data_IF_162134941583
#
_entry.id   IF_162134941583
#
_cell.length_a   1.000
_cell.length_b   1.000
_cell.length_c   1.000
_cell.angle_alpha   90.00
_cell.angle_beta   90.00
_cell.angle_gamma   90.00
#
_symmetry.space_group_name_H-M   'P 1'
#
loop_
_entity.id
_entity.type
_entity.pdbx_description
1 polymer ?
#
# COMPACT_ATOMS: atom_id res chain seq x y z
N UNK A 1 -1.80 -9.23 -69.31
CA UNK A 1 -0.67 -10.86 -69.94
C UNK A 1 -1.10 -11.83 -68.73
N UNK A 2 -2.19 -12.02 -68.19
CA UNK A 2 -2.66 -13.34 -68.65
C UNK A 2 -1.79 -14.87 -68.23
N UNK A 3 -2.66 -15.75 -67.42
CA UNK A 3 -2.84 -17.02 -67.17
C UNK A 3 -3.07 -17.17 -65.73
N UNK A 4 -4.13 -17.91 -65.12
CA UNK A 4 -5.01 -18.63 -64.59
C UNK A 4 -4.26 -19.79 -63.70
N UNK A 5 -5.26 -19.99 -62.87
CA UNK A 5 -6.26 -20.30 -61.93
C UNK A 5 -6.32 -22.22 -61.93
N UNK A 6 -6.19 -22.56 -60.67
CA UNK A 6 -7.39 -24.26 -60.43
C UNK A 6 -6.89 -24.12 -59.18
N UNK A 7 -8.26 -23.39 -58.00
CA UNK A 7 -9.53 -24.46 -58.37
C UNK A 7 -9.61 -25.49 -57.40
N UNK A 8 -9.81 -25.49 -56.13
CA UNK A 8 -11.20 -26.08 -55.42
C UNK A 8 -10.81 -27.65 -55.65
N UNK A 9 -11.87 -28.27 -54.11
CA UNK A 9 -13.13 -28.30 -53.39
C UNK A 9 -13.02 -28.91 -52.37
N UNK A 10 -13.95 -28.55 -51.53
CA UNK A 10 -15.24 -29.57 -50.74
C UNK A 10 -15.06 -30.53 -50.25
N UNK A 11 -15.30 -30.81 -48.64
CA UNK A 11 -17.08 -31.29 -48.33
C UNK A 11 -16.79 -31.50 -46.89
N UNK A 12 -18.13 -30.33 -46.65
CA UNK A 12 -19.40 -30.33 -45.70
C UNK A 12 -19.40 -32.23 -44.80
N UNK A 13 -19.96 -31.71 -43.95
CA UNK A 13 -20.38 -32.19 -42.46
C UNK A 13 -21.14 -32.79 -43.19
N UNK A 14 -22.24 -33.81 -41.97
CA UNK A 14 -23.01 -33.44 -41.14
C UNK A 14 -23.14 -34.60 -39.89
N UNK A 15 -23.23 -33.64 -38.71
CA UNK A 15 -24.90 -34.69 -38.10
C UNK A 15 -24.95 -35.83 -36.28
N UNK A 16 -25.40 -35.70 -35.04
CA UNK A 16 -25.74 -35.88 -34.68
C UNK A 16 -25.60 -36.94 -34.07
N UNK A 17 -25.70 -37.23 -32.29
CA UNK A 17 -26.62 -37.45 -31.49
C UNK A 17 -26.38 -37.50 -29.67
N UNK A 18 -26.72 -37.38 -28.80
CA UNK A 18 -27.96 -36.94 -27.93
C UNK A 18 -27.53 -38.45 -26.69
N UNK A 19 -27.44 -38.05 -25.35
CA UNK A 19 -28.44 -38.98 -24.59
C UNK A 19 -27.88 -38.33 -23.26
N UNK A 20 -28.09 -37.01 -22.79
CA UNK A 20 -29.25 -37.07 -21.28
C UNK A 20 -28.67 -38.02 -20.56
N UNK A 21 -29.40 -37.38 -19.12
CA UNK A 21 -29.23 -38.10 -17.99
C UNK A 21 -29.58 -36.93 -16.93
N UNK A 22 -30.78 -36.70 -16.55
CA UNK A 22 -31.79 -35.36 -16.06
C UNK A 22 -31.23 -35.76 -14.20
N UNK A 23 -30.47 -34.86 -13.61
CA UNK A 23 -31.33 -34.75 -12.80
C UNK A 23 -31.57 -33.86 -11.53
N UNK A 24 -33.18 -33.22 -11.72
CA UNK A 24 -33.51 -31.99 -11.24
C UNK A 24 -33.38 -31.65 -9.84
N UNK A 25 -33.87 -30.22 -9.55
CA UNK A 25 -33.10 -30.01 -8.06
C UNK A 25 -34.75 -29.83 -7.07
N UNK A 26 -34.23 -29.83 -5.67
CA UNK A 26 -35.09 -30.06 -4.78
C UNK A 26 -34.96 -28.74 -4.03
N UNK A 27 -36.15 -27.58 -4.10
CA UNK A 27 -36.41 -26.75 -3.46
C UNK A 27 -37.19 -27.29 -2.29
N UNK A 28 -37.00 -26.73 -0.99
CA UNK A 28 -38.09 -25.97 -0.11
C UNK A 28 -37.51 -25.95 1.27
N UNK A 29 -37.67 -24.28 1.48
CA UNK A 29 -38.69 -23.53 2.29
C UNK A 29 -38.59 -23.69 3.53
N UNK A 30 -37.78 -22.04 4.05
CA UNK A 30 -38.44 -21.29 4.91
C UNK A 30 -38.63 -22.40 6.36
N UNK A 31 -37.94 -21.88 7.84
CA UNK A 31 -38.66 -21.38 8.84
C UNK A 31 -37.88 -19.91 9.44
N UNK A 32 -37.82 -18.75 10.01
CA UNK A 32 -38.63 -18.26 11.01
C UNK A 32 -38.13 -18.01 11.86
N UNK A 33 -37.91 -16.98 12.85
CA UNK A 33 -37.62 -16.05 14.19
C UNK A 33 -36.25 -15.79 14.08
N UNK A 34 -36.07 -14.44 13.95
CA UNK A 34 -35.28 -13.25 14.92
C UNK A 34 -35.73 -13.50 16.67
N UNK A 35 -34.62 -13.72 17.32
CA UNK A 35 -34.96 -13.68 18.63
C UNK A 35 -33.57 -12.45 19.35
N UNK A 36 -34.34 -11.33 19.10
CA UNK A 36 -33.84 -10.09 20.10
C UNK A 36 -33.61 -10.65 21.38
N UNK A 37 -32.71 -10.48 22.29
CA UNK A 37 -32.36 -10.45 23.87
C UNK A 37 -31.31 -9.84 23.66
N UNK A 38 -30.99 -8.55 23.82
CA UNK A 38 -31.06 -6.93 24.89
C UNK A 38 -31.45 -7.51 25.99
N UNK A 39 -31.00 -7.78 27.69
CA UNK A 39 -31.74 -6.83 28.87
C UNK A 39 -31.31 -8.16 29.73
N UNK A 40 -30.80 -7.31 31.05
CA UNK A 40 -30.50 -7.93 32.25
C UNK A 40 -29.20 -7.02 32.64
N UNK A 41 -28.68 -6.52 33.67
CA UNK A 41 -29.84 -5.86 35.00
C UNK A 41 -28.90 -4.06 34.76
N UNK A 42 -29.05 -3.02 35.41
CA UNK A 42 -29.43 -2.83 36.50
C UNK A 42 -29.31 -3.32 37.34
N UNK A 43 -29.04 -2.20 38.80
CA UNK A 43 -29.12 -0.68 38.95
C UNK A 43 -28.28 -0.73 40.54
N UNK A 44 -27.71 0.54 40.13
CA UNK A 44 -26.71 1.69 41.52
C UNK A 44 -27.23 0.81 43.08
N UNK A 45 -25.74 1.23 43.61
CA UNK A 45 -25.88 2.05 45.38
C UNK A 45 -24.66 2.23 45.46
N UNK A 46 -24.19 4.02 45.43
CA UNK A 46 -23.24 4.15 46.32
C UNK A 46 -22.90 3.71 48.06
N UNK A 47 -21.72 3.28 48.57
CA UNK A 47 -21.72 3.56 50.00
C UNK A 47 -20.13 4.22 50.39
N UNK A 48 -19.76 4.89 51.09
CA UNK A 48 -18.85 5.91 51.18
C UNK A 48 -17.43 4.85 51.53
N UNK A 49 -15.94 5.68 51.85
CA UNK A 49 -15.23 5.55 51.47
C UNK A 49 -14.28 4.80 53.30
N UNK A 50 -13.48 3.97 52.70
CA UNK A 50 -12.23 3.47 53.92
C UNK A 50 -10.63 3.50 53.26
N UNK A 51 -9.66 4.43 53.28
CA UNK A 51 -8.59 4.41 52.59
C UNK A 51 -7.47 2.95 53.11
N UNK A 52 -7.66 2.11 51.94
CA UNK A 52 -6.49 1.27 51.95
C UNK A 52 -5.72 1.90 51.05
N UNK A 53 -4.85 2.54 50.69
CA UNK A 53 -3.46 2.65 49.91
C UNK A 53 -2.91 0.86 49.53
N UNK A 54 -3.81 0.34 48.29
CA UNK A 54 -3.75 -0.32 47.44
C UNK A 54 -2.51 0.09 47.03
N UNK A 55 -1.07 -0.49 46.66
CA UNK A 55 0.09 0.37 46.10
C UNK A 55 -0.64 -0.27 44.46
N UNK A 56 -0.99 1.33 43.95
CA UNK A 56 -1.25 1.35 42.29
C UNK A 56 -0.35 0.14 41.73
N UNK A 57 -1.55 -1.01 41.04
CA UNK A 57 -0.57 -1.51 40.33
C UNK A 57 0.42 -0.76 39.04
N UNK A 58 1.78 -1.15 39.16
CA UNK A 58 2.69 -0.43 38.48
C UNK A 58 1.92 -1.05 37.08
N UNK A 59 1.91 -0.01 36.04
CA UNK A 59 1.18 -0.32 35.10
C UNK A 59 1.87 -1.70 34.49
N UNK A 60 1.17 -2.87 34.48
CA UNK A 60 1.76 -3.71 33.65
C UNK A 60 2.36 -3.04 32.08
N UNK A 61 3.45 -3.48 31.55
CA UNK A 61 3.69 -3.04 30.36
C UNK A 61 2.70 -3.45 29.38
N UNK A 62 2.16 -2.65 29.05
CA UNK A 62 1.09 -2.03 27.96
C UNK A 62 1.67 -2.70 26.75
N UNK A 63 1.66 -4.15 26.49
CA UNK A 63 2.51 -4.94 25.26
C UNK A 63 1.91 -4.42 23.98
N UNK A 64 2.25 -2.93 23.87
CA UNK A 64 1.66 -2.78 22.29
C UNK A 64 1.44 -3.40 21.24
N UNK A 65 0.12 -3.63 20.83
CA UNK A 65 0.17 -4.85 19.49
C UNK A 65 0.50 -3.75 18.17
N UNK A 66 1.62 -4.81 17.48
CA UNK A 66 1.73 -4.03 16.12
C UNK A 66 0.44 -4.61 15.35
N UNK A 67 0.08 -4.04 14.22
CA UNK A 67 -1.18 -4.45 13.57
C UNK A 67 -1.15 -5.86 12.61
N UNK A 68 -0.47 -6.31 12.51
CA UNK A 68 -0.28 -8.01 12.35
C UNK A 68 -0.51 -8.85 12.97
N UNK A 69 -0.88 -8.63 14.72
CA UNK A 69 -1.03 -9.21 16.02
C UNK A 69 0.01 -9.41 16.47
N UNK A 70 1.38 -8.99 16.04
CA UNK A 70 2.66 -9.80 16.54
C UNK A 70 2.91 -8.83 17.99
N UNK A 71 2.85 -9.77 18.99
CA UNK A 71 3.58 -8.60 20.59
C UNK A 71 4.86 -8.42 20.16
N UNK A 72 5.24 -7.50 20.50
CA UNK A 72 6.51 -6.13 20.42
C UNK A 72 7.06 -5.75 21.53
N UNK A 73 8.08 -5.73 22.13
CA UNK A 73 8.39 -5.18 23.42
C UNK A 73 8.94 -3.44 23.59
N UNK A 74 8.38 -3.05 22.64
CA UNK A 74 8.43 -1.60 22.13
C UNK A 74 7.19 -1.09 21.71
N UNK A 75 7.29 -0.13 21.74
CA UNK A 75 6.50 0.81 21.59
C UNK A 75 6.18 1.14 19.70
N UNK A 76 4.56 0.92 19.87
CA UNK A 76 4.42 1.11 18.33
C UNK A 76 3.23 2.11 18.14
N UNK A 77 2.99 2.98 16.92
CA UNK A 77 1.87 3.72 16.40
C UNK A 77 2.75 3.95 15.49
N UNK A 78 1.62 4.79 14.36
CA UNK A 78 1.62 5.41 13.02
C UNK A 78 2.55 6.40 12.63
N UNK A 79 2.98 6.81 14.27
CA UNK A 79 4.33 7.93 13.95
C UNK A 79 5.41 7.36 14.98
N UNK A 80 5.33 6.24 15.50
CA UNK A 80 5.98 5.83 15.89
C UNK A 80 7.56 5.58 15.36
N UNK A 81 8.61 6.46 15.54
CA UNK A 81 9.86 6.15 14.58
C UNK A 81 10.13 7.45 13.63
N UNK A 82 8.82 7.91 13.06
CA UNK A 82 8.65 8.62 12.21
C UNK A 82 7.57 9.76 12.52
N UNK A 83 7.58 11.40 13.40
CA UNK A 83 6.69 11.93 13.63
C UNK A 83 6.10 12.62 12.63
N UNK A 84 6.86 12.78 11.02
CA UNK A 84 6.42 12.66 9.75
C UNK A 84 5.76 12.29 9.15
N UNK A 85 5.20 11.02 9.14
CA UNK A 85 4.64 10.07 8.67
C UNK A 85 2.94 10.63 8.81
N UNK A 86 2.37 9.96 7.87
CA UNK A 86 0.88 10.94 7.65
C UNK A 86 0.42 10.36 8.59
N UNK A 87 -0.24 11.99 9.20
CA UNK A 87 -1.65 11.85 10.16
C UNK A 87 -2.51 10.96 9.39
N UNK A 88 -3.39 11.01 8.41
CA UNK A 88 -4.62 10.07 8.41
C UNK A 88 -4.45 8.91 7.89
N UNK A 89 -3.21 8.28 8.07
CA UNK A 89 -2.57 6.56 8.35
C UNK A 89 -4.04 6.13 9.52
N UNK A 90 -4.82 5.09 9.30
CA UNK A 90 -5.16 4.39 10.40
C UNK A 90 -4.21 3.61 10.93
N UNK A 91 -4.66 2.99 11.78
CA UNK A 91 -3.69 2.16 13.16
C UNK A 91 -4.05 0.67 12.29
N UNK A 92 -5.00 0.26 11.57
CA UNK A 92 -5.40 -0.72 11.18
C UNK A 92 -5.05 -1.56 9.66
N UNK A 93 -4.16 -0.32 8.50
CA UNK A 93 -4.04 -0.38 7.78
C UNK A 93 -5.24 -0.69 6.82
N UNK A 94 -6.74 0.14 7.13
CA UNK A 94 -7.96 -0.36 6.01
C UNK A 94 -7.75 0.97 5.12
N UNK A 95 -6.52 2.39 5.18
CA UNK A 95 -6.69 2.81 3.95
C UNK A 95 -5.35 3.47 3.36
N UNK A 96 -4.75 2.39 3.37
CA UNK A 96 -3.44 1.86 2.39
C UNK A 96 -3.82 1.50 1.43
N UNK A 97 -3.23 1.62 0.41
CA UNK A 97 -3.20 0.72 -0.91
C UNK A 97 -2.44 -0.59 -0.60
N UNK A 98 -1.32 -0.78 -0.11
CA UNK A 98 -0.76 -1.94 0.43
C UNK A 98 -0.96 -2.86 2.28
N UNK A 99 -2.04 -3.39 2.08
CA UNK A 99 -2.30 -3.11 3.55
C UNK A 99 -0.60 -4.18 4.16
N UNK A 100 -0.30 -5.43 4.02
CA UNK A 100 1.04 -5.81 3.82
C UNK A 100 1.87 -4.89 3.62
N UNK A 101 2.47 -4.02 4.64
CA UNK A 101 3.91 -3.05 4.20
C UNK A 101 4.74 -3.19 6.01
N UNK A 102 5.67 -2.21 6.17
CA UNK A 102 6.88 -2.10 6.77
C UNK A 102 6.27 -1.76 8.28
N UNK A 103 4.98 -1.13 8.02
CA UNK A 103 4.07 -0.35 9.59
C UNK A 103 3.13 -1.98 10.12
N UNK A 104 2.56 -2.39 9.21
CA UNK A 104 1.87 -4.04 9.15
C UNK A 104 2.70 -4.62 10.03
N UNK A 105 4.26 -4.58 9.59
CA UNK A 105 5.02 -5.71 9.97
C UNK A 105 5.39 -4.89 11.56
N UNK A 106 6.20 -3.91 11.36
CA UNK A 106 6.62 -3.95 12.61
C UNK A 106 6.11 -2.62 13.64
N UNK A 107 5.07 -2.38 13.20
CA UNK A 107 4.55 -1.42 13.88
C UNK A 107 4.96 0.01 14.43
N UNK A 108 5.50 0.09 13.87
CA UNK A 108 6.79 1.83 13.75
C UNK A 108 6.85 2.10 12.26
N UNK A 109 6.55 3.47 12.40
CA UNK A 109 6.68 4.70 11.10
C UNK A 109 8.12 4.11 10.95
N UNK A 110 8.79 3.49 9.65
CA UNK A 110 10.34 3.82 9.32
C UNK A 110 10.80 5.05 9.37
N UNK A 111 12.07 5.76 9.37
CA UNK A 111 12.59 6.76 8.97
C UNK A 111 13.12 7.29 7.25
N UNK A 112 12.69 8.05 7.26
CA UNK A 112 12.73 9.05 5.43
C UNK A 112 14.64 8.76 5.10
N UNK A 113 14.83 8.18 4.15
CA UNK A 113 16.29 8.03 2.97
C UNK A 113 16.18 8.80 2.49
N UNK A 114 16.77 9.93 3.15
CA UNK A 114 17.90 11.13 2.59
C UNK A 114 18.77 10.68 0.98
N UNK A 115 19.09 11.68 0.71
CA UNK A 115 19.19 11.61 -1.01
C UNK A 115 20.80 11.02 -0.82
N UNK A 116 21.61 9.89 -1.50
CA UNK A 116 22.83 9.10 -1.54
C UNK A 116 22.55 8.60 0.30
N UNK A 117 21.79 8.66 0.91
CA UNK A 117 22.60 8.04 2.60
C UNK A 117 21.73 5.88 2.24
N UNK A 118 22.93 5.09 2.26
CA UNK A 118 22.90 3.94 2.67
C UNK A 118 22.65 3.22 4.03
N UNK A 119 22.88 3.98 5.08
CA UNK A 119 22.89 3.24 6.23
C UNK A 119 21.22 3.12 6.62
N UNK A 120 20.15 3.23 6.08
CA UNK A 120 18.49 2.40 6.38
C UNK A 120 17.86 2.18 4.60
N UNK A 121 17.93 0.82 4.55
CA UNK A 121 18.21 -0.37 5.29
C UNK A 121 19.81 -0.46 4.69
N UNK A 122 20.25 -1.22 5.51
CA UNK A 122 21.99 -1.48 5.31
C UNK A 122 21.70 -2.74 4.49
N UNK A 123 21.33 -3.57 4.20
CA UNK A 123 20.91 -4.27 3.11
C UNK A 123 19.86 -4.64 2.29
N UNK A 124 20.61 -4.71 0.95
CA UNK A 124 19.36 -4.99 -0.20
C UNK A 124 19.23 -6.56 -0.69
N UNK A 125 17.79 -6.92 -0.60
CA UNK A 125 17.53 -7.88 -0.81
C UNK A 125 18.09 -8.59 -2.47
N UNK A 126 18.88 -9.90 -2.51
CA UNK A 126 18.99 -10.44 -4.01
C UNK A 126 18.11 -10.31 -4.64
N UNK A 127 17.75 -9.82 -6.08
CA UNK A 127 16.82 -9.74 -7.20
C UNK A 127 17.85 -10.24 -8.42
N UNK A 128 17.44 -11.20 -9.41
CA UNK A 128 17.81 -11.29 -10.63
C UNK A 128 18.17 -9.82 -11.28
N UNK A 129 19.46 -9.13 -11.86
CA UNK A 129 19.72 -8.25 -12.66
C UNK A 129 18.43 -8.01 -13.94
N UNK A 130 18.41 -9.24 -14.71
CA UNK A 130 17.26 -9.59 -15.91
C UNK A 130 16.37 -9.18 -15.31
N UNK A 131 15.19 -9.61 -14.40
CA UNK A 131 14.11 -9.32 -13.54
C UNK A 131 14.07 -7.88 -13.38
N UNK A 132 15.19 -7.07 -12.88
CA UNK A 132 15.63 -5.82 -12.47
C UNK A 132 15.18 -5.27 -13.75
N UNK A 133 15.65 -5.17 -14.93
CA UNK A 133 16.26 -4.59 -16.19
C UNK A 133 14.44 -4.73 -16.45
N UNK A 134 13.94 -6.03 -16.69
CA UNK A 134 12.59 -5.97 -17.39
C UNK A 134 11.84 -5.19 -16.80
N UNK A 135 11.72 -5.53 -15.52
CA UNK A 135 10.78 -4.34 -14.80
C UNK A 135 11.03 -3.01 -14.69
N UNK A 136 11.93 -2.52 -14.70
CA UNK A 136 12.75 -1.10 -15.06
C UNK A 136 12.14 -0.47 -16.33
N UNK A 137 12.47 -1.78 -17.37
CA UNK A 137 11.63 -1.51 -19.18
C UNK A 137 10.21 -1.09 -18.80
N UNK A 138 9.69 -2.06 -18.14
CA UNK A 138 8.24 -2.03 -18.04
C UNK A 138 7.39 -1.23 -17.58
N UNK A 139 7.64 -1.10 -16.78
CA UNK A 139 7.34 0.26 -15.35
C UNK A 139 8.06 1.59 -15.25
N UNK A 140 9.35 1.40 -15.51
CA UNK A 140 10.10 3.09 -15.08
C UNK A 140 9.75 4.44 -15.67
N UNK A 141 9.46 4.20 -17.24
CA UNK A 141 8.57 5.35 -17.82
C UNK A 141 7.23 5.87 -17.12
N UNK A 142 6.62 4.58 -16.65
CA UNK A 142 4.70 5.24 -15.71
C UNK A 142 5.71 5.81 -14.30
N UNK A 143 6.63 5.33 -14.05
CA UNK A 143 7.02 5.88 -12.36
C UNK A 143 7.76 7.50 -12.96
N UNK A 144 8.48 7.87 -13.51
CA UNK A 144 9.14 8.54 -13.94
C UNK A 144 7.53 9.77 -14.13
N UNK A 145 6.49 9.05 -15.29
CA UNK A 145 5.48 9.95 -15.23
C UNK A 145 4.76 10.35 -13.83
N UNK A 146 4.64 10.04 -13.13
CA UNK A 146 4.21 9.77 -11.88
C UNK A 146 5.08 10.98 -10.84
N UNK A 147 6.44 10.85 -10.68
CA UNK A 147 7.07 11.49 -9.98
C UNK A 147 6.91 13.18 -10.55
N UNK A 148 6.83 13.53 -12.23
CA UNK A 148 6.47 14.35 -12.73
C UNK A 148 5.71 15.13 -12.31
N UNK A 149 4.49 14.31 -11.98
CA UNK A 149 3.14 14.88 -11.68
C UNK A 149 3.18 15.56 -9.71
N UNK A 150 3.57 14.48 -9.67
CA UNK A 150 3.85 15.13 -7.72
C UNK A 150 4.52 15.91 -7.80
N UNK A 151 5.97 16.31 -8.20
CA UNK A 151 6.60 17.46 -8.09
C UNK A 151 5.60 19.03 -9.20
N UNK A 152 4.82 18.58 -9.57
CA UNK A 152 4.17 19.77 -10.11
C UNK A 152 2.89 20.01 -9.32
N UNK A 153 2.15 19.28 -7.98
CA UNK A 153 1.23 19.74 -7.26
C UNK A 153 1.86 20.73 -6.46
N UNK A 154 3.32 21.00 -6.03
CA UNK A 154 3.76 22.32 -5.64
C UNK A 154 3.27 23.66 -6.03
N UNK A 155 3.44 23.46 -7.62
CA UNK A 155 2.58 24.89 -8.44
C UNK A 155 1.12 25.15 -8.26
N UNK A 156 0.54 23.85 -8.10
CA UNK A 156 -0.99 23.75 -7.71
C UNK A 156 -1.33 24.57 -6.34
N UNK A 157 -0.74 24.02 -5.48
CA UNK A 157 -0.81 24.49 -4.20
C UNK A 157 -0.18 25.70 -3.81
N UNK A 158 1.18 26.29 -4.56
CA UNK A 158 0.78 27.99 -4.48
C UNK A 158 0.13 28.78 -5.29
N UNK A 159 -0.97 27.97 -6.07
CA UNK A 159 -1.99 29.07 -6.75
C UNK A 159 -3.21 28.57 -6.06
N UNK A 160 -3.29 28.07 -5.08
CA UNK A 160 -4.52 27.82 -3.79
C UNK A 160 -5.53 26.86 -4.54
N UNK A 161 -5.17 25.98 -5.58
CA UNK A 161 -6.10 24.96 -6.25
C UNK A 161 -5.94 23.46 -5.68
N UNK A 162 -5.87 23.92 -4.37
CA UNK A 162 -5.54 21.99 -3.76
C UNK A 162 -6.80 21.36 -4.20
N UNK A 163 -7.66 21.74 -4.13
CA UNK A 163 -9.28 20.71 -4.70
C UNK A 163 -9.11 20.37 -6.00
N UNK A 164 -8.80 20.79 -6.67
CA UNK A 164 -8.30 20.11 -7.81
C UNK A 164 -7.42 18.90 -8.72
N UNK A 165 -6.60 19.03 -7.06
CA UNK A 165 -5.80 17.52 -6.81
C UNK A 165 -6.44 16.76 -7.15
N UNK A 166 -6.24 15.33 -7.86
CA UNK A 166 -6.60 13.99 -8.00
C UNK A 166 -6.67 13.59 -6.38
N UNK A 167 -7.28 12.07 -6.36
CA UNK A 167 -7.25 11.56 -5.14
C UNK A 167 -5.31 10.68 -5.55
N UNK A 168 -4.99 10.03 -4.52
CA UNK A 168 -3.61 9.52 -4.40
C UNK A 168 -3.55 8.24 -5.68
N UNK A 169 -4.64 7.70 -5.34
CA UNK A 169 -4.78 6.71 -5.93
C UNK A 169 -4.83 6.20 -7.56
N UNK A 170 -5.36 8.34 -8.10
CA UNK A 170 -5.47 8.44 -9.43
C UNK A 170 -4.56 7.55 -10.14
N UNK A 171 -4.59 7.37 -11.94
CA UNK A 171 -3.81 6.62 -12.94
C UNK A 171 -2.87 7.55 -12.93
N UNK A 172 -2.53 9.27 -12.63
CA UNK A 172 -1.97 10.16 -13.06
C UNK A 172 -0.65 9.67 -11.83
N UNK A 173 -0.80 9.81 -10.55
CA UNK A 173 -0.01 9.22 -9.83
C UNK A 173 1.17 8.06 -9.97
N UNK A 174 0.55 7.37 -10.49
CA UNK A 174 1.16 6.19 -11.15
C UNK A 174 2.04 5.16 -10.04
N UNK A 175 0.99 5.34 -8.75
CA UNK A 175 0.91 4.70 -7.35
C UNK A 175 1.28 2.87 -7.84
N UNK A 176 0.62 2.78 -8.52
CA UNK A 176 0.27 0.75 -8.56
C UNK A 176 1.80 0.80 -9.17
N UNK A 177 1.97 1.39 -10.43
CA UNK A 177 3.80 1.12 -11.09
C UNK A 177 4.93 1.34 -10.43
N UNK A 178 4.29 1.96 -9.54
CA UNK A 178 5.41 1.93 -8.20
C UNK A 178 5.87 0.65 -7.54
N UNK A 179 4.50 0.45 -6.89
CA UNK A 179 4.38 -0.88 -6.24
C UNK A 179 5.03 -2.31 -7.00
N UNK A 180 4.34 -2.47 -8.48
CA UNK A 180 5.04 -3.52 -9.33
C UNK A 180 6.72 -3.31 -9.48
N UNK A 181 7.06 -2.04 -9.96
CA UNK A 181 8.25 -1.99 -9.95
C UNK A 181 9.37 -2.25 -8.53
N UNK A 182 8.71 -1.97 -7.64
CA UNK A 182 9.24 -2.18 -5.49
C UNK A 182 9.08 -4.00 -5.84
N UNK A 183 7.91 -4.67 -6.38
CA UNK A 183 8.44 -6.04 -6.57
C UNK A 183 9.52 -6.41 -7.04
N UNK A 184 9.61 -6.11 -8.49
CA UNK A 184 10.32 -6.76 -9.17
C UNK A 184 11.82 -6.54 -8.60
N UNK A 185 12.05 -5.42 -8.10
CA UNK A 185 13.12 -4.84 -7.10
C UNK A 185 13.81 -5.31 -5.70
N UNK A 186 12.79 -5.61 -5.42
CA UNK A 186 13.14 -5.91 -3.79
C UNK A 186 12.24 -7.04 -3.29
N UNK A 187 11.50 -7.95 -4.04
CA UNK A 187 11.31 -9.35 -3.45
C UNK A 187 12.56 -10.16 -4.10
N UNK A 188 12.37 -11.08 -3.06
CA UNK A 188 13.52 -12.32 -3.37
C UNK A 188 12.96 -13.44 -3.77
N UNK A 189 13.86 -13.84 -4.97
CA UNK A 189 13.17 -15.02 -5.67
C UNK A 189 13.31 -16.32 -4.56
N UNK A 190 14.40 -16.35 -3.17
CA UNK A 190 14.54 -17.13 -2.67
C UNK A 190 13.39 -17.26 -1.62
N UNK A 191 12.71 -15.80 -0.78
CA UNK A 191 12.03 -15.51 0.20
C UNK A 191 10.72 -14.67 0.06
N UNK A 192 10.57 -15.17 -1.32
CA UNK A 192 9.29 -13.26 -1.50
C UNK A 192 9.56 -12.46 -0.65
N UNK A 193 8.26 -11.89 0.18
CA UNK A 193 8.02 -10.68 0.27
C UNK A 193 9.25 -10.30 1.72
N UNK A 194 10.33 -9.24 0.95
CA UNK A 194 11.41 -9.05 1.75
C UNK A 194 10.95 -7.93 2.66
N UNK A 195 11.72 -7.34 3.81
CA UNK A 195 11.50 -6.11 4.34
C UNK A 195 11.91 -5.07 3.43
N UNK A 196 12.43 -4.88 2.80
CA UNK A 196 12.87 -3.54 1.58
C UNK A 196 11.67 -3.64 1.22
N UNK A 197 11.11 -4.55 0.28
CA UNK A 197 9.98 -4.54 0.08
C UNK A 197 8.89 -3.74 0.85
N UNK A 198 8.66 -4.67 2.17
CA UNK A 198 7.30 -3.92 2.81
C UNK A 198 7.89 -2.42 3.22
N UNK A 199 9.34 -2.11 3.04
CA UNK A 199 9.48 -0.70 3.32
C UNK A 199 8.78 -0.06 2.36
N UNK A 200 9.65 -0.79 0.47
CA UNK A 200 9.09 0.40 -0.29
C UNK A 200 7.67 0.49 -0.44
N UNK A 201 6.64 -0.51 -0.28
CA UNK A 201 5.38 -0.19 0.11
C UNK A 201 4.88 0.68 0.90
N UNK A 202 5.52 0.75 1.82
CA UNK A 202 5.23 1.78 2.83
C UNK A 202 5.56 3.34 2.60
N UNK A 203 6.05 3.56 1.74
CA UNK A 203 6.76 4.98 1.40
C UNK A 203 5.25 5.22 0.26
N UNK A 204 5.09 3.78 -0.47
CA UNK A 204 4.13 4.15 -1.53
C UNK A 204 2.88 4.55 -0.76
N UNK A 205 2.51 4.00 0.41
CA UNK A 205 0.88 4.22 0.67
C UNK A 205 1.36 5.56 1.38
N UNK A 206 2.41 6.32 2.18
CA UNK A 206 2.42 7.61 2.29
C UNK A 206 2.36 8.53 1.19
N UNK A 207 2.95 8.29 0.17
CA UNK A 207 2.46 9.11 -1.19
C UNK A 207 1.05 9.24 -1.39
N UNK A 208 0.55 8.08 -1.41
CA UNK A 208 -1.10 7.94 -1.72
C UNK A 208 -1.64 8.76 -0.39
N UNK A 209 -1.48 8.84 0.72
CA UNK A 209 -2.27 9.42 1.76
C UNK A 209 -1.48 10.56 1.87
N UNK A 210 -0.46 11.24 1.94
CA UNK A 210 -0.05 12.93 1.62
C UNK A 210 -0.85 13.26 0.67
N UNK A 211 -0.61 12.93 -0.37
CA UNK A 211 -1.50 13.24 -1.57
C UNK A 211 -3.09 13.59 -0.99
N UNK A 212 -4.22 12.40 -1.04
CA UNK A 212 -4.98 12.94 -0.26
C UNK A 212 -5.02 13.81 0.86
N UNK A 213 -4.20 13.83 1.70
CA UNK A 213 -4.31 14.82 2.69
C UNK A 213 -4.22 16.65 2.15
N UNK A 214 -3.09 16.57 0.81
CA UNK A 214 -3.09 17.82 0.38
C UNK A 214 -4.59 18.25 -0.32
N UNK A 215 -5.02 17.37 -1.13
CA UNK A 215 -6.60 17.56 -1.33
C UNK A 215 -8.00 18.18 -0.34
N UNK A 216 -7.67 17.52 0.66
CA UNK A 216 -8.21 17.46 1.65
C UNK A 216 -8.06 18.71 2.75
N UNK A 217 -6.64 19.51 2.61
CA UNK A 217 -6.37 20.24 3.35
C UNK A 217 -7.34 21.31 3.70
N UNK A 218 -7.70 22.32 4.78
CA UNK A 218 -8.40 23.11 4.64
C UNK A 218 -7.49 24.71 4.82
N UNK A 219 -6.39 24.56 4.87
CA UNK A 219 -5.42 25.79 4.51
C UNK A 219 -4.00 25.09 3.35
N UNK A 220 -3.78 26.87 2.49
CA UNK A 220 -2.08 26.52 2.24
C UNK A 220 -1.49 25.57 2.82
N UNK A 221 -1.11 25.72 5.08
CA UNK A 221 0.13 25.68 5.30
C UNK A 221 -0.02 24.12 5.38
N UNK A 222 -1.69 23.42 5.92
CA UNK A 222 -1.28 22.16 5.80
C UNK A 222 -1.30 21.19 4.31
N UNK A 223 -1.63 21.78 3.32
CA UNK A 223 -1.46 21.27 1.91
C UNK A 223 0.07 21.34 1.94
N UNK A 224 0.89 22.50 2.13
CA UNK A 224 2.26 22.58 2.03
C UNK A 224 3.21 21.17 2.82
N UNK A 225 2.65 21.24 3.97
CA UNK A 225 3.38 20.00 5.05
C UNK A 225 2.84 19.14 4.29
N UNK A 226 1.51 18.65 4.06
CA UNK A 226 1.56 17.51 2.75
C UNK A 226 2.26 17.44 1.92
N UNK A 227 2.86 17.89 1.10
CA UNK A 227 3.42 17.81 0.14
C UNK A 227 4.93 17.58 0.47
N UNK A 228 5.47 18.20 1.68
CA UNK A 228 6.40 18.36 2.13
C UNK A 228 7.16 16.57 2.64
N UNK A 229 5.91 15.94 3.12
CA UNK A 229 5.74 14.71 3.50
C UNK A 229 5.64 13.99 2.17
N UNK A 230 5.36 14.09 1.39
CA UNK A 230 4.55 13.48 0.13
C UNK A 230 6.00 13.12 -0.70
N UNK A 231 6.65 14.53 -0.61
CA UNK A 231 7.96 14.46 -1.57
C UNK A 231 8.89 13.81 -0.52
N UNK A 232 9.17 13.99 0.45
CA UNK A 232 10.11 13.06 1.56
C UNK A 232 9.87 11.37 1.17
N UNK A 233 8.57 10.82 1.23
CA UNK A 233 8.12 9.63 0.55
C UNK A 233 8.68 9.10 -0.61
N UNK A 234 8.18 9.94 -1.46
CA UNK A 234 8.75 9.66 -2.68
C UNK A 234 10.33 9.78 -3.15
N UNK A 235 11.57 10.85 -2.60
CA UNK A 235 12.68 11.01 -2.52
C UNK A 235 13.16 9.28 -1.85
N UNK A 236 12.43 9.10 -0.58
CA UNK A 236 12.92 7.61 0.26
C UNK A 236 12.74 6.47 -0.38
N UNK A 237 11.06 6.42 -1.44
CA UNK A 237 11.46 5.40 -2.18
C UNK A 237 12.32 5.41 -3.21
N UNK A 238 11.93 6.38 -4.20
CA UNK A 238 13.34 6.58 -4.93
C UNK A 238 14.64 6.10 -4.78
N UNK A 239 15.24 6.73 -3.82
CA UNK A 239 16.46 6.50 -3.14
C UNK A 239 16.66 4.71 -3.19
N UNK A 240 15.70 4.13 -2.26
CA UNK A 240 15.60 2.95 -1.98
C UNK A 240 15.42 1.82 -3.53
N UNK A 241 14.88 1.91 -4.42
CA UNK A 241 15.09 1.29 -5.42
C UNK A 241 16.21 1.42 -6.52
N UNK A 242 16.73 3.07 -6.48
CA UNK A 242 17.72 3.48 -7.12
C UNK A 242 19.16 2.51 -6.50
N UNK A 243 19.57 2.01 -5.08
CA UNK A 243 20.40 1.22 -4.96
C UNK A 243 20.80 -0.12 -5.36
N UNK A 244 19.51 -0.54 -6.09
CA UNK A 244 19.52 -1.81 -7.00
C UNK A 244 19.47 -1.06 -8.55
N UNK A 245 19.36 -0.63 -8.81
CA UNK A 245 19.79 0.06 -10.47
C UNK A 245 21.63 0.23 -10.56
N UNK A 246 21.95 -0.31 -11.19
CA UNK A 246 23.00 -0.67 -11.24
C UNK A 246 23.29 -0.18 -12.77
N UNK A 247 24.51 -0.30 -13.38
CA UNK A 247 24.33 0.43 -14.73
C UNK A 247 24.09 -0.95 -15.68
N UNK A 248 24.03 -2.37 -15.61
CA UNK A 248 23.92 -3.51 -15.92
C UNK A 248 22.07 -3.48 -16.45
N UNK A 249 20.98 -2.77 -15.24
CA UNK A 249 19.58 -2.58 -15.15
C UNK A 249 19.28 -1.71 -15.68
N UNK A 250 20.06 0.00 -16.05
CA UNK A 250 19.94 1.20 -16.61
C UNK A 250 20.40 2.15 -15.65
N UNK A 251 19.66 3.60 -16.16
CA UNK A 251 19.71 4.68 -15.57
C UNK A 251 18.62 4.90 -14.68
N UNK A 252 19.42 5.43 -13.27
CA UNK A 252 18.42 5.38 -12.24
C UNK A 252 17.59 6.66 -12.05
N UNK A 253 16.47 6.64 -11.58
CA UNK A 253 15.18 7.62 -11.38
C UNK A 253 16.03 8.81 -10.40
N UNK A 254 15.52 9.74 -11.12
CA UNK A 254 15.56 11.94 -10.75
C UNK A 254 14.49 11.43 -9.26
N UNK A 255 15.36 12.13 -8.29
CA UNK A 255 14.90 12.70 -7.13
C UNK A 255 13.86 13.80 -7.17
N UNK A 256 12.90 14.49 -6.51
CA UNK A 256 12.20 15.75 -6.92
C UNK A 256 12.58 16.34 -5.45
#
# INVERSE_FOLDING_TARGET
>A
MNRLLLLASLLLAPSSAFQTANHSPKQEQSSLLESTRRQFLGTAASIVATGVLLPSPSSANDKSFAPGGTLVDYEVGVNVGNSEASVSRKPDNSNVIFGQDYYYKFGTAPTWIEDGNTDFPKTMPFTPSQQRYDTLKKYGERVRRGVVEISSIGKKIESNEFNSILDGSAPEYFIRPMGLMANGFLASENTGTTNELLLGRWYINEIALDIDDIKNAKSKQEALSAFSAAKKATNSYLSLVNRVIIPKVGDKLELI
#
